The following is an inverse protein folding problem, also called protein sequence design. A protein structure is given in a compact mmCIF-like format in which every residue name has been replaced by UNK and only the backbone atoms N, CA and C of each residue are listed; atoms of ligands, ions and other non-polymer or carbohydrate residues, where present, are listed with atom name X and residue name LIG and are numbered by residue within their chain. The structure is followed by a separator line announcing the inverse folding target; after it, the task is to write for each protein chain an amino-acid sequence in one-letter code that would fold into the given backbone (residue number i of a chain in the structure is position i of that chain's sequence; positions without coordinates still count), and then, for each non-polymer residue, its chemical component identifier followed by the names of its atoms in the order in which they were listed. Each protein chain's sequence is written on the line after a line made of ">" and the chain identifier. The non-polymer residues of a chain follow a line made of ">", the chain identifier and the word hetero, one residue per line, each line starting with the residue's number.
data_IF_915581652460
#
_entry.id   IF_915581652460
#
_cell.length_a   1.000
_cell.length_b   1.000
_cell.length_c   1.000
_cell.angle_alpha   90.00
_cell.angle_beta   90.00
_cell.angle_gamma   90.00
#
_symmetry.space_group_name_H-M   'P 1'
#
loop_
_entity.id
_entity.type
_entity.pdbx_description
1 polymer ?
#
# COMPACT_ATOMS: atom_id res chain seq x y z
N UNK A 1 -1.15 -25.80 -8.20
CA UNK A 1 0.00 -25.04 -8.21
C UNK A 1 -0.54 -23.49 -7.59
N UNK A 2 -1.85 -23.29 -7.78
CA UNK A 2 -2.17 -21.71 -7.10
C UNK A 2 -2.56 -22.06 -5.61
N UNK A 3 -2.27 -22.70 -4.76
CA UNK A 3 -1.97 -23.11 -3.47
C UNK A 3 -1.15 -22.69 -2.49
N UNK A 4 0.17 -23.03 -3.26
CA UNK A 4 1.61 -22.06 -2.82
C UNK A 4 1.47 -20.96 -2.64
N UNK A 5 0.80 -19.99 -3.67
CA UNK A 5 0.90 -18.69 -3.90
C UNK A 5 -0.26 -17.81 -3.25
N UNK A 6 -1.36 -18.91 -2.57
CA UNK A 6 -2.48 -18.23 -1.88
C UNK A 6 -2.05 -18.29 -0.49
N UNK A 7 -1.12 -19.21 0.15
CA UNK A 7 -0.46 -19.22 1.29
C UNK A 7 0.49 -18.25 1.81
N UNK A 8 1.23 -18.34 0.94
CA UNK A 8 1.88 -16.93 1.17
C UNK A 8 1.34 -16.17 1.58
N UNK A 9 0.59 -15.55 0.86
CA UNK A 9 -0.57 -14.50 1.18
C UNK A 9 -1.25 -14.35 2.42
N UNK A 10 -1.87 -15.40 2.57
CA UNK A 10 -2.42 -15.97 4.02
C UNK A 10 -1.78 -15.90 5.10
N UNK A 11 0.12 -15.77 5.23
CA UNK A 11 1.00 -15.80 6.31
C UNK A 11 0.92 -14.15 6.21
N UNK A 12 0.91 -13.37 5.06
CA UNK A 12 1.20 -11.73 5.31
C UNK A 12 -0.24 -11.18 6.27
N UNK A 13 -0.90 -11.89 6.34
CA UNK A 13 -2.19 -11.07 6.74
C UNK A 13 -2.62 -11.49 8.54
N UNK A 14 -1.93 -11.99 9.13
CA UNK A 14 -2.02 -12.79 10.21
C UNK A 14 -1.21 -12.35 11.51
N UNK A 15 0.06 -11.09 11.07
CA UNK A 15 0.47 -10.25 12.36
C UNK A 15 0.97 -8.90 11.66
N UNK A 16 0.08 -8.23 11.45
CA UNK A 16 0.25 -6.76 10.65
C UNK A 16 0.23 -6.03 11.86
N UNK A 17 1.88 -6.06 13.08
CA UNK A 17 2.09 -5.50 13.86
C UNK A 17 2.21 -3.82 13.22
N UNK A 18 1.65 -2.56 14.26
CA UNK A 18 2.14 -1.16 13.40
C UNK A 18 3.75 -1.37 13.77
N UNK A 19 4.02 -1.32 12.77
CA UNK A 19 5.65 -0.61 12.81
C UNK A 19 6.11 0.48 13.44
N UNK A 20 5.04 1.57 13.24
CA UNK A 20 5.30 2.68 14.31
C UNK A 20 4.94 2.68 15.94
N UNK A 21 4.42 1.36 15.79
CA UNK A 21 4.28 1.35 17.81
C UNK A 21 5.49 1.33 18.07
N UNK A 22 5.73 2.15 19.70
CA UNK A 22 6.62 2.44 20.30
C UNK A 22 7.80 3.22 19.44
N UNK A 23 7.36 3.79 18.58
CA UNK A 23 8.46 5.25 17.91
C UNK A 23 8.05 6.33 18.55
N UNK A 24 8.96 7.30 19.06
CA UNK A 24 8.70 8.61 19.33
C UNK A 24 8.59 9.39 18.38
N UNK A 25 8.04 10.65 18.77
CA UNK A 25 7.99 11.46 17.72
C UNK A 25 9.21 12.29 17.74
N UNK A 26 10.06 12.61 16.01
CA UNK A 26 10.94 12.69 15.13
C UNK A 26 11.73 11.51 14.98
N UNK A 27 11.56 10.63 15.35
CA UNK A 27 12.67 8.77 15.01
C UNK A 27 12.41 8.47 13.89
N UNK A 28 13.54 8.02 13.48
CA UNK A 28 13.37 7.03 12.23
C UNK A 28 13.74 5.34 12.41
N UNK A 29 12.92 4.59 12.23
CA UNK A 29 13.56 3.09 12.42
C UNK A 29 13.80 2.80 10.93
N UNK A 30 14.79 2.27 10.70
CA UNK A 30 15.08 1.42 9.22
C UNK A 30 13.99 -0.07 9.26
N UNK A 31 13.70 0.33 7.91
CA UNK A 31 13.09 -1.16 7.69
C UNK A 31 13.53 -2.29 7.66
N UNK A 32 13.61 -3.33 8.26
CA UNK A 32 14.20 -4.45 7.69
C UNK A 32 14.16 -5.39 6.27
N UNK A 33 14.69 -4.55 5.69
CA UNK A 33 14.22 -5.11 3.80
C UNK A 33 15.95 -5.39 3.40
N UNK A 34 16.00 -6.08 2.88
CA UNK A 34 17.33 -6.80 2.08
C UNK A 34 16.88 -5.95 0.89
N UNK A 35 16.93 -4.73 1.01
CA UNK A 35 17.01 -3.32 -0.25
C UNK A 35 18.31 -3.05 -0.56
N UNK A 36 18.82 -2.39 -2.00
CA UNK A 36 19.27 -1.92 -2.58
C UNK A 36 19.52 -0.58 -1.74
N UNK A 37 17.98 0.08 -1.52
CA UNK A 37 17.64 1.12 -0.97
C UNK A 37 18.00 1.55 0.43
N UNK A 38 17.92 2.52 0.87
CA UNK A 38 17.72 2.74 2.57
C UNK A 38 16.18 3.63 2.57
N UNK A 39 15.83 2.63 3.61
CA UNK A 39 14.07 2.73 3.32
C UNK A 39 14.33 2.95 5.08
N UNK A 40 13.06 3.88 5.38
CA UNK A 40 13.05 4.01 6.77
C UNK A 40 11.39 4.50 7.05
N UNK A 41 11.06 3.67 8.21
CA UNK A 41 9.72 4.21 9.07
C UNK A 41 10.22 5.16 9.83
N UNK A 42 9.22 6.55 9.46
CA UNK A 42 9.51 7.71 10.32
C UNK A 42 8.06 8.31 11.26
N UNK A 43 8.29 8.76 12.49
CA UNK A 43 7.12 9.44 13.01
C UNK A 43 7.74 10.72 12.72
N UNK A 44 6.69 11.78 12.27
CA UNK A 44 6.89 13.25 12.23
C UNK A 44 6.69 13.66 13.92
N UNK A 45 6.73 15.52 14.15
CA UNK A 45 6.59 15.96 14.51
C UNK A 45 5.69 16.12 15.36
N UNK A 46 4.89 16.03 14.92
CA UNK A 46 3.49 16.06 14.92
C UNK A 46 2.62 14.69 15.48
N UNK A 47 3.70 13.48 15.38
CA UNK A 47 3.66 12.43 15.90
C UNK A 47 3.14 11.91 14.60
N UNK A 48 2.27 12.13 13.18
CA UNK A 48 2.09 11.50 12.23
C UNK A 48 3.05 10.08 11.67
N UNK A 49 2.04 9.23 11.52
CA UNK A 49 2.93 8.02 10.50
C UNK A 49 3.51 8.10 9.03
N UNK A 50 4.93 7.98 9.18
CA UNK A 50 4.94 7.79 7.31
C UNK A 50 6.59 6.92 7.87
N UNK A 51 6.71 6.94 5.92
CA UNK A 51 8.17 6.14 5.50
C UNK A 51 8.85 7.04 4.77
N UNK A 52 10.05 6.89 4.72
CA UNK A 52 11.03 7.86 3.70
C UNK A 52 12.07 6.46 3.08
N UNK A 53 11.95 7.38 1.50
CA UNK A 53 12.73 6.48 0.60
C UNK A 53 13.80 7.43 0.32
N UNK A 54 15.25 6.84 0.69
CA UNK A 54 16.20 7.60 0.09
C UNK A 54 17.34 6.70 -1.07
N UNK A 55 16.66 7.42 -2.31
CA UNK A 55 17.28 7.30 -3.07
C UNK A 55 18.47 7.95 -3.92
N UNK A 56 19.66 7.37 -4.14
CA UNK A 56 21.16 7.71 -4.54
C UNK A 56 20.70 7.85 -5.91
N UNK A 57 20.30 8.77 -6.50
CA UNK A 57 19.93 9.33 -8.24
C UNK A 57 19.88 10.80 -8.05
N UNK A 58 20.51 11.42 -9.17
CA UNK A 58 20.56 12.37 -9.73
C UNK A 58 19.85 12.94 -11.10
N UNK A 59 19.10 11.96 -11.48
CA UNK A 59 18.16 12.74 -12.39
C UNK A 59 17.31 13.15 -12.10
N UNK A 60 16.88 14.27 -12.71
CA UNK A 60 16.14 15.52 -12.84
C UNK A 60 14.35 14.36 -13.19
N UNK A 61 13.68 14.49 -12.22
CA UNK A 61 12.29 13.94 -12.59
C UNK A 61 11.43 14.98 -12.00
N UNK A 62 10.75 15.05 -12.92
CA UNK A 62 9.28 16.22 -12.78
C UNK A 62 8.89 16.30 -11.39
N UNK A 63 8.32 17.30 -11.33
CA UNK A 63 7.09 17.36 -9.93
C UNK A 63 5.51 17.18 -10.04
N UNK A 64 5.84 15.68 -9.78
CA UNK A 64 4.81 14.67 -9.76
C UNK A 64 4.13 15.32 -8.56
N UNK A 65 2.72 15.89 -8.64
CA UNK A 65 2.31 16.51 -7.71
C UNK A 65 0.96 15.12 -6.92
N UNK A 66 1.62 14.31 -6.72
CA UNK A 66 0.33 13.13 -6.36
C UNK A 66 -0.25 13.07 -4.61
N UNK A 67 -1.03 13.58 -5.03
CA UNK A 67 -2.61 13.72 -4.17
C UNK A 67 -3.01 12.65 -3.89
N UNK A 68 -2.81 11.59 -2.88
CA UNK A 68 -3.63 10.62 -1.99
C UNK A 68 -4.74 11.39 -0.96
N UNK A 69 -5.55 10.72 -0.81
CA UNK A 69 -6.58 10.90 0.38
C UNK A 69 -5.44 10.59 1.57
N UNK A 70 -6.02 11.42 2.69
CA UNK A 70 -5.17 11.48 3.72
C UNK A 70 -3.44 11.06 3.80
N UNK A 71 -3.28 11.51 2.38
CA UNK A 71 -1.34 10.83 2.58
C UNK A 71 -0.92 11.94 1.61
N UNK A 72 0.21 12.69 2.81
CA UNK A 72 0.65 13.63 2.12
C UNK A 72 1.86 13.17 1.42
N UNK A 73 2.30 13.57 -0.05
CA UNK A 73 4.06 12.81 -0.36
C UNK A 73 4.52 14.47 -0.64
N UNK A 74 5.77 14.02 -0.50
CA UNK A 74 6.79 15.62 -0.23
C UNK A 74 7.76 14.48 -1.11
N UNK A 75 7.87 15.36 -1.68
CA UNK A 75 9.33 14.92 -2.92
C UNK A 75 10.75 15.93 -2.37
N UNK A 76 11.41 15.23 -1.77
CA UNK A 76 13.15 16.15 -1.68
C UNK A 76 14.08 15.97 -2.83
N UNK A 77 14.67 17.09 -2.58
CA UNK A 77 15.77 16.86 -4.00
C UNK A 77 17.10 17.81 -3.47
N UNK A 78 18.14 16.64 -3.09
CA UNK A 78 19.31 17.16 -2.78
C UNK A 78 20.28 16.54 -3.35
N UNK A 79 21.20 17.49 -4.33
CA UNK A 79 22.44 17.38 -5.13
C UNK A 79 22.85 16.29 -5.17
N UNK A 80 22.87 14.96 -4.27
CA UNK A 80 23.27 13.37 -4.39
C UNK A 80 22.16 12.74 -4.39
N UNK A 81 21.03 12.85 -3.40
CA UNK A 81 19.97 12.13 -3.28
C UNK A 81 18.55 12.77 -3.68
N UNK A 82 17.44 11.71 -3.96
CA UNK A 82 16.01 12.22 -4.10
C UNK A 82 15.66 11.52 -2.76
N UNK A 83 14.63 12.33 -2.35
CA UNK A 83 14.20 11.72 -0.72
C UNK A 83 12.41 11.79 -1.22
N UNK A 84 12.00 10.40 -1.00
CA UNK A 84 10.77 10.71 -0.83
C UNK A 84 10.02 10.57 0.59
N UNK A 85 8.89 11.50 0.80
CA UNK A 85 8.02 11.19 2.50
C UNK A 85 7.21 11.23 1.99
N UNK A 86 6.62 9.74 2.72
CA UNK A 86 5.43 9.78 2.68
C UNK A 86 4.54 9.79 4.17
N UNK A 87 3.78 10.88 4.60
CA UNK A 87 2.98 11.35 5.73
C UNK A 87 1.94 11.28 5.48
N UNK A 88 1.46 10.17 6.79
CA UNK A 88 -0.06 9.50 6.95
C UNK A 88 -0.93 10.91 7.66
N UNK A 89 -1.77 11.36 7.84
CA UNK A 89 -2.18 12.68 8.28
C UNK A 89 -3.58 12.10 9.00
N UNK A 90 -4.38 11.12 8.54
CA UNK A 90 -5.13 10.11 9.37
C UNK A 90 -4.64 8.54 10.28
N UNK A 91 -4.33 8.93 11.68
CA UNK A 91 -3.82 7.36 12.06
C UNK A 91 -4.93 6.80 12.21
N UNK A 92 -5.89 6.99 12.11
CA UNK A 92 -7.18 4.85 11.34
C UNK A 92 -7.14 4.84 10.49
N UNK A 93 -6.26 5.04 9.40
CA UNK A 93 -6.45 4.38 8.27
C UNK A 93 -4.64 3.97 8.15
N UNK A 94 -4.14 3.57 9.08
CA UNK A 94 -3.08 3.22 9.61
C UNK A 94 -2.75 1.47 8.68
N UNK A 95 -3.39 1.01 8.67
CA UNK A 95 -3.29 -0.71 7.66
C UNK A 95 -3.25 -0.38 6.43
N UNK A 96 -4.23 0.63 5.86
CA UNK A 96 -4.04 0.44 4.40
C UNK A 96 -3.12 1.81 4.14
N UNK A 97 -2.87 2.34 4.59
CA UNK A 97 -1.13 2.98 4.45
C UNK A 97 -0.17 2.09 4.77
N UNK A 98 -0.34 1.39 5.38
CA UNK A 98 1.22 -0.09 5.93
C UNK A 98 1.06 -0.53 4.65
N UNK A 99 0.22 -1.03 4.02
CA UNK A 99 -0.40 -1.98 2.66
C UNK A 99 0.55 -1.13 1.56
N UNK A 100 0.23 0.06 1.44
CA UNK A 100 1.01 1.29 0.67
C UNK A 100 2.19 0.96 1.29
N UNK A 101 2.86 1.12 2.10
CA UNK A 101 4.62 1.18 2.39
C UNK A 101 5.37 -0.34 1.62
N UNK A 102 4.62 -1.55 2.34
CA UNK A 102 4.54 -2.37 1.78
C UNK A 102 4.79 -2.91 0.14
N UNK A 103 3.89 -2.66 -0.38
CA UNK A 103 3.67 -2.46 -1.80
C UNK A 103 4.97 -1.69 -2.28
N UNK A 104 5.01 -0.63 -2.08
CA UNK A 104 6.05 0.11 -2.17
C UNK A 104 7.56 -0.23 -2.14
N UNK A 105 8.03 -0.78 -0.78
CA UNK A 105 8.87 -1.43 -0.67
C UNK A 105 9.06 -2.67 -1.37
N UNK A 106 8.33 -3.73 -1.85
CA UNK A 106 8.35 -4.36 -2.57
C UNK A 106 8.04 -4.55 -3.80
N UNK A 107 7.75 -3.44 -4.48
CA UNK A 107 8.50 -2.87 -5.59
C UNK A 107 9.29 -2.44 -5.96
N UNK A 108 10.65 -2.00 -5.27
CA UNK A 108 11.11 -1.13 -5.19
C UNK A 108 12.83 -2.19 -5.12
N UNK A 109 12.87 -3.13 -4.24
CA UNK A 109 13.41 -3.49 -3.61
C UNK A 109 14.62 -4.54 -4.73
N UNK A 110 14.11 -5.08 -5.33
CA UNK A 110 15.16 -5.52 -6.69
C UNK A 110 15.36 -4.50 -7.87
N UNK A 111 14.89 -3.37 -7.18
CA UNK A 111 14.99 -2.57 -8.67
C UNK A 111 16.09 -1.60 -8.70
N UNK A 112 16.76 -1.10 -9.98
CA UNK A 112 17.81 -0.56 -10.08
C UNK A 112 17.44 0.72 -9.61
N UNK A 113 18.54 1.87 -9.50
CA UNK A 113 18.28 3.13 -9.05
C UNK A 113 17.05 4.30 -9.55
N UNK A 114 17.65 3.87 -11.09
CA UNK A 114 16.92 4.65 -11.90
C UNK A 114 15.41 3.95 -12.02
N UNK A 115 15.41 3.01 -12.46
CA UNK A 115 14.23 2.15 -12.82
C UNK A 115 13.07 2.60 -11.07
N UNK A 116 13.94 2.64 -9.98
CA UNK A 116 13.05 2.46 -8.70
C UNK A 116 12.10 3.56 -8.61
N UNK A 117 12.70 4.52 -9.23
CA UNK A 117 11.99 6.14 -8.75
C UNK A 117 10.87 5.75 -10.14
N UNK A 118 11.00 5.58 -10.94
CA UNK A 118 9.99 5.07 -11.84
C UNK A 118 8.94 4.47 -11.85
N UNK A 119 9.18 3.38 -11.20
CA UNK A 119 8.49 2.47 -10.81
C UNK A 119 7.56 2.96 -9.03
N UNK A 120 8.17 3.79 -8.47
CA UNK A 120 7.74 4.17 -7.40
C UNK A 120 6.35 5.10 -7.73
N UNK A 121 6.88 6.28 -8.92
CA UNK A 121 6.46 6.82 -9.15
C UNK A 121 4.65 6.41 -9.56
N UNK A 122 5.11 5.40 -10.58
CA UNK A 122 3.64 4.62 -11.17
C UNK A 122 3.15 3.68 -10.61
N UNK A 123 3.61 3.45 -9.24
CA UNK A 123 3.12 2.38 -8.56
C UNK A 123 1.72 3.71 -7.46
N UNK A 124 2.47 4.83 -6.93
CA UNK A 124 1.66 5.93 -6.31
C UNK A 124 0.80 6.53 -7.24
N UNK A 125 0.44 6.29 -8.60
CA UNK A 125 -0.38 7.14 -9.65
C UNK A 125 -1.55 5.76 -9.15
N UNK A 126 -1.43 4.58 -9.21
CA UNK A 126 -1.88 3.63 -9.20
C UNK A 126 -2.96 3.37 -7.92
N UNK A 127 -2.05 3.54 -7.01
CA UNK A 127 -2.71 3.88 -5.46
C UNK A 127 -3.06 4.97 -5.25
N UNK A 128 -3.39 6.09 -6.16
CA UNK A 128 -3.99 7.73 -6.10
C UNK A 128 -5.11 7.24 -6.65
N UNK A 129 -5.78 6.60 -7.88
CA UNK A 129 -6.53 6.24 -8.77
C UNK A 129 -7.44 4.93 -7.89
N UNK A 130 -6.43 4.02 -7.21
CA UNK A 130 -7.39 3.32 -5.98
C UNK A 130 -8.22 3.65 -5.19
N UNK A 131 -7.40 4.55 -4.34
CA UNK A 131 -7.79 5.61 -2.85
C UNK A 131 -8.77 6.69 -3.44
N UNK A 132 -8.86 6.63 -4.97
CA UNK A 132 -9.80 7.92 -4.88
C UNK A 132 -11.11 7.35 -5.40
N UNK A 133 -12.21 8.41 -4.27
CA UNK A 133 -13.35 8.03 -3.41
C UNK A 133 -14.14 7.53 -5.07
N UNK A 134 -15.02 7.25 -5.79
CA UNK A 134 -15.83 7.30 -7.04
C UNK A 134 -16.83 8.14 -6.45
N UNK A 135 -17.00 9.56 -7.29
CA UNK A 135 -17.79 10.50 -7.22
C UNK A 135 -19.44 9.35 -7.12
N UNK A 136 -19.26 8.47 -7.28
CA UNK A 136 -21.26 7.97 -7.29
C UNK A 136 -20.65 6.98 -6.07
N UNK A 137 -21.01 6.91 -5.27
CA UNK A 137 -20.83 6.12 -4.34
C UNK A 137 -22.20 5.58 -4.21
N UNK A 138 -22.36 4.29 -4.36
CA UNK A 138 -23.79 3.20 -4.44
C UNK A 138 -24.58 3.83 -3.24
N UNK A 139 -26.32 4.00 -3.67
CA UNK A 139 -26.79 4.27 -2.58
C UNK A 139 -26.75 3.10 -1.39
N UNK A 140 -27.55 3.34 -0.46
CA UNK A 140 -27.31 1.94 0.58
C UNK A 140 -28.28 0.83 -0.04
N UNK A 141 -29.57 1.12 -0.77
CA UNK A 141 -30.36 0.12 -1.21
C UNK A 141 -29.67 -0.69 -2.47
N UNK A 142 -29.05 0.11 -3.37
CA UNK A 142 -28.28 -0.29 -3.95
C UNK A 142 -26.84 -1.64 -3.33
N UNK A 143 -26.18 -0.99 -2.36
CA UNK A 143 -25.11 -1.58 -1.75
C UNK A 143 -25.85 -3.29 -1.14
N UNK A 144 -27.14 -2.84 -0.24
CA UNK A 144 -27.65 -4.15 -0.12
C UNK A 144 -28.48 -5.35 -1.09
N UNK A 145 -29.06 -4.37 -2.13
CA UNK A 145 -29.02 -5.46 -3.53
C UNK A 145 -28.27 -6.21 -3.73
N UNK A 146 -27.04 -5.26 -4.21
CA UNK A 146 -25.79 -6.44 -4.42
C UNK A 146 -25.37 -7.36 -3.35
N UNK A 147 -25.25 -6.87 -2.27
CA UNK A 147 -24.70 -8.18 -1.16
C UNK A 147 -25.43 -8.79 -0.99
N UNK A 148 -26.86 -8.89 -0.63
CA UNK A 148 -28.36 -9.95 -1.23
C UNK A 148 -27.77 -10.65 -2.45
N UNK A 149 -27.45 -10.37 -3.51
CA UNK A 149 -27.28 -10.93 -4.58
C UNK A 149 -25.38 -11.51 -4.74
N UNK A 150 -24.58 -11.25 -4.06
CA UNK A 150 -23.58 -12.07 -3.89
C UNK A 150 -23.41 -12.92 -2.34
N UNK A 151 -24.64 -12.78 -1.27
CA UNK A 151 -24.71 -13.99 -0.74
C UNK A 151 -25.46 -15.12 -1.79
N UNK A 152 -26.45 -14.74 -2.64
CA UNK A 152 -26.80 -15.71 -3.06
C UNK A 152 -26.30 -16.44 -4.02
N UNK A 153 -25.07 -16.27 -4.57
CA UNK A 153 -24.44 -16.50 -5.17
C UNK A 153 -23.45 -17.83 -4.54
N UNK A 154 -22.95 -16.91 -3.60
CA UNK A 154 -21.88 -17.70 -2.84
C UNK A 154 -22.75 -18.73 -1.74
N UNK A 155 -23.88 -19.10 -1.57
CA UNK A 155 -24.56 -19.75 -0.90
C UNK A 155 -25.27 -21.04 -1.04
N UNK A 156 -25.89 -20.34 -2.21
CA UNK A 156 -26.85 -20.97 -3.13
C UNK A 156 -25.94 -21.85 -4.36
N UNK A 157 -25.57 -20.84 -5.07
CA UNK A 157 -25.06 -21.46 -6.69
C UNK A 157 -24.19 -21.84 -6.08
N UNK A 158 -23.00 -21.60 -5.42
CA UNK A 158 -21.70 -22.19 -5.18
C UNK A 158 -21.64 -23.62 -5.01
N UNK A 159 -22.63 -23.86 -3.98
CA UNK A 159 -22.79 -24.73 -2.84
C UNK A 159 -23.68 -25.96 -3.96
N UNK A 160 -24.37 -25.24 -4.83
CA UNK A 160 -25.19 -26.51 -6.10
C UNK A 160 -24.16 -27.27 -6.26
N UNK A 161 -23.18 -26.16 -7.03
CA UNK A 161 -21.93 -26.66 -8.27
C UNK A 161 -21.11 -27.98 -7.84
N UNK A 162 -21.05 -27.31 -6.11
CA UNK A 162 -19.69 -28.24 -5.66
C UNK A 162 -20.58 -29.80 -5.25
N UNK A 163 -21.96 -30.18 -5.37
CA UNK A 163 -22.58 -31.02 -4.95
C UNK A 163 -23.23 -31.68 -6.47
N UNK A 164 -22.77 -30.85 -7.28
CA UNK A 164 -22.76 -32.07 -9.10
C UNK A 164 -21.46 -32.19 -8.75
N UNK A 165 -21.10 -31.81 -8.93
CA UNK A 165 -19.09 -32.53 -8.89
C UNK A 165 -19.00 -33.16 -8.37
N UNK A 166 -19.28 -33.58 -6.80
CA UNK A 166 -19.23 -34.76 -6.06
C UNK A 166 -20.07 -36.33 -6.35
N UNK A 167 -20.59 -36.09 -7.77
CA UNK A 167 -21.36 -37.32 -7.84
C UNK A 167 -20.85 -37.69 -9.52
N UNK A 168 -20.09 -37.29 -9.80
CA UNK A 168 -19.04 -37.39 -11.50
C UNK A 168 -18.14 -38.18 -10.73
#
# INVERSE_FOLDING_TARGET
>A
CISRICEKRKRFLLMIDNPWSNMAKSTQRRVVADTIHDIYWIVDLSGSYGIQFALKSLNDIGESNIKLKNIQVIKNKTEKSTEYYLILNDKMEWEIFLTLCFDLVATIKNSTLEEALKTLETRLIRWQLLLKQPKNSFTQELQMGLYSELLCLRDIILKKIQYSSSRS
#
